data_IF_363392737766
#
_entry.id   IF_363392737766
#
_cell.length_a   1.000
_cell.length_b   1.000
_cell.length_c   1.000
_cell.angle_alpha   90.00
_cell.angle_beta   90.00
_cell.angle_gamma   90.00
#
_symmetry.space_group_name_H-M   'P 1'
#
loop_
_entity.id
_entity.type
_entity.pdbx_description
1 polymer ?
#
# COMPACT_ATOMS: atom_id res chain seq x y z
N UNK A 1 1.66 -28.96 15.31
CA UNK A 1 3.37 -28.11 15.46
C UNK A 1 3.72 -27.54 14.08
N UNK A 2 3.10 -28.36 12.85
CA UNK A 2 3.91 -27.70 11.41
C UNK A 2 2.20 -26.94 11.10
N UNK A 3 0.73 -27.29 11.19
CA UNK A 3 -0.15 -26.76 10.68
C UNK A 3 -0.64 -25.64 11.27
N UNK A 4 -0.21 -25.53 13.25
CA UNK A 4 -0.34 -23.92 13.73
C UNK A 4 0.46 -23.43 13.25
N UNK A 5 1.87 -23.82 12.96
CA UNK A 5 2.89 -22.64 12.39
C UNK A 5 2.67 -21.81 11.16
N UNK A 6 1.74 -23.03 10.29
CA UNK A 6 1.12 -22.39 8.73
C UNK A 6 0.20 -21.82 8.89
N UNK A 7 -1.11 -21.79 9.74
CA UNK A 7 -1.80 -20.75 10.33
C UNK A 7 -2.04 -19.18 10.63
N UNK A 8 -0.49 -19.35 11.39
CA UNK A 8 -0.05 -17.92 12.35
C UNK A 8 0.79 -17.22 11.95
N UNK A 9 1.71 -17.87 10.16
CA UNK A 9 2.44 -17.22 9.39
C UNK A 9 0.88 -16.65 8.35
N UNK A 10 -0.05 -17.64 8.16
CA UNK A 10 -0.81 -16.87 7.15
C UNK A 10 -1.66 -15.64 7.63
N UNK A 11 -2.15 -16.06 8.81
CA UNK A 11 -2.47 -15.12 9.60
C UNK A 11 -2.07 -13.65 10.37
N UNK A 12 -0.08 -13.93 10.24
CA UNK A 12 0.42 -12.46 10.46
C UNK A 12 0.45 -12.34 9.26
N UNK A 13 0.48 -12.95 7.80
CA UNK A 13 0.78 -12.67 6.50
C UNK A 13 -0.64 -11.57 6.02
N UNK A 14 -1.84 -11.89 6.50
CA UNK A 14 -2.78 -11.41 6.11
C UNK A 14 -2.41 -9.62 7.07
N UNK A 15 -2.30 -9.74 8.57
CA UNK A 15 -2.18 -8.51 9.18
C UNK A 15 -0.93 -7.62 8.55
N UNK A 16 0.03 -8.13 8.48
CA UNK A 16 1.41 -7.48 7.43
C UNK A 16 1.08 -7.29 6.52
N UNK A 17 0.06 -8.01 5.57
CA UNK A 17 0.30 -7.48 3.96
C UNK A 17 -0.68 -6.49 3.78
N UNK A 18 -2.02 -6.07 4.61
CA UNK A 18 -2.61 -5.05 4.27
C UNK A 18 -2.06 -3.75 4.81
N UNK A 19 -1.68 -3.22 5.49
CA UNK A 19 -0.83 -1.96 4.94
C UNK A 19 -0.53 -1.67 3.38
N UNK A 20 0.07 -3.15 2.88
CA UNK A 20 1.15 -3.06 1.50
C UNK A 20 -0.29 -3.24 0.71
N UNK A 21 -1.31 -3.93 0.97
CA UNK A 21 -2.35 -4.14 -0.09
C UNK A 21 -3.24 -2.36 0.26
N UNK A 22 -3.38 -2.11 0.51
CA UNK A 22 -3.99 -0.26 0.25
C UNK A 22 -3.11 0.68 -0.03
N UNK A 23 -1.69 0.79 0.09
CA UNK A 23 -0.74 1.29 -0.55
C UNK A 23 -0.54 1.00 -2.24
N UNK A 24 -0.73 -0.48 -2.40
CA UNK A 24 -0.83 -0.97 -3.56
C UNK A 24 -1.75 -0.40 -4.51
N UNK A 25 -3.02 -0.79 -3.92
CA UNK A 25 -4.14 -0.49 -4.60
C UNK A 25 -4.66 0.84 -5.07
N UNK A 26 -3.57 1.76 -3.94
CA UNK A 26 -3.80 3.21 -4.09
C UNK A 26 -3.27 3.69 -5.29
N UNK A 27 -1.93 3.28 -5.40
CA UNK A 27 -0.80 3.04 -6.85
C UNK A 27 -1.55 2.40 -7.97
N UNK A 28 -2.45 1.69 -7.53
CA UNK A 28 -2.70 1.07 -9.01
C UNK A 28 -4.02 2.12 -9.51
N UNK A 29 -4.16 2.63 -9.04
CA UNK A 29 -5.19 4.03 -8.79
C UNK A 29 -5.18 5.03 -10.00
N UNK A 30 -3.37 5.56 -9.04
CA UNK A 30 -2.73 6.73 -10.03
C UNK A 30 -2.42 6.62 -10.87
N UNK A 31 -1.56 5.23 -11.17
CA UNK A 31 -0.62 4.50 -12.26
C UNK A 31 -1.88 4.16 -13.43
N UNK A 32 -2.97 3.54 -12.97
CA UNK A 32 -3.69 3.22 -14.07
C UNK A 32 -4.42 4.91 -14.78
N UNK A 33 -4.07 5.74 -14.03
CA UNK A 33 -4.75 7.39 -14.22
C UNK A 33 -3.85 8.05 -15.29
N UNK A 34 -2.31 7.48 -15.64
CA UNK A 34 -1.10 8.09 -15.93
C UNK A 34 0.00 8.59 -15.29
N UNK A 35 -0.33 8.32 -13.65
CA UNK A 35 0.37 9.23 -12.36
C UNK A 35 0.81 8.30 -11.67
N UNK A 36 2.43 8.33 -11.93
CA UNK A 36 3.12 7.46 -11.49
C UNK A 36 3.82 8.54 -9.78
N UNK A 37 3.29 7.56 -8.47
CA UNK A 37 3.43 8.33 -7.68
C UNK A 37 5.07 7.52 -6.92
N UNK A 38 5.86 7.78 -6.92
CA UNK A 38 7.39 7.56 -6.02
C UNK A 38 7.33 8.14 -4.44
N UNK A 39 6.16 8.79 -4.67
CA UNK A 39 6.19 9.31 -3.27
C UNK A 39 5.48 8.69 -2.02
N UNK A 40 4.93 7.82 -2.22
CA UNK A 40 4.34 6.33 -1.35
C UNK A 40 4.92 6.19 0.00
N UNK A 41 5.91 6.01 0.08
CA UNK A 41 6.94 5.72 1.35
C UNK A 41 6.48 6.87 2.08
N UNK A 42 6.60 8.56 1.59
CA UNK A 42 6.54 9.62 2.80
C UNK A 42 5.33 9.75 3.09
N UNK A 43 4.34 9.44 2.04
CA UNK A 43 2.53 9.67 2.42
C UNK A 43 2.39 8.70 3.68
N UNK A 44 3.15 7.21 3.54
CA UNK A 44 2.70 6.23 3.99
C UNK A 44 3.14 6.82 5.87
N UNK A 45 4.50 7.34 6.10
CA UNK A 45 5.03 8.04 7.13
C UNK A 45 4.62 8.87 7.57
N UNK A 46 4.14 9.86 6.50
CA UNK A 46 3.22 11.16 7.22
C UNK A 46 1.76 10.41 7.86
N UNK A 47 1.05 10.07 7.00
CA UNK A 47 0.23 8.92 7.26
C UNK A 47 0.03 8.49 8.89
N UNK A 48 1.42 7.71 9.58
CA UNK A 48 1.22 6.77 10.28
C UNK A 48 1.88 7.91 11.48
N UNK A 49 2.57 8.49 11.06
CA UNK A 49 3.10 9.81 12.11
C UNK A 49 1.77 10.60 12.45
N UNK A 50 0.62 10.94 11.89
CA UNK A 50 0.07 11.77 11.90
C UNK A 50 -1.72 10.84 12.48
N UNK A 51 -1.56 9.55 12.80
CA UNK A 51 -2.81 8.80 13.10
C UNK A 51 -2.26 8.79 14.55
N UNK A 52 -1.11 8.50 14.78
CA UNK A 52 -0.44 8.00 15.92
C UNK A 52 -0.61 9.39 17.04
N UNK A 53 -0.45 10.44 16.70
CA UNK A 53 -0.24 11.40 17.17
C UNK A 53 -1.39 11.91 17.44
N UNK A 54 -2.67 12.21 16.45
CA UNK A 54 -3.85 12.50 16.73
C UNK A 54 -4.79 11.55 17.73
N UNK A 55 -4.69 10.19 17.86
CA UNK A 55 -4.96 9.12 18.21
C UNK A 55 -4.52 9.22 19.90
N UNK A 56 -3.40 9.68 20.06
CA UNK A 56 -2.16 9.75 21.30
C UNK A 56 -3.11 11.27 21.86
N UNK A 57 -3.13 12.56 20.97
CA UNK A 57 -3.91 13.51 21.81
C UNK A 57 -5.03 13.52 21.98
N UNK A 58 -6.27 12.92 21.41
CA UNK A 58 -7.32 12.60 21.23
C UNK A 58 -8.05 11.72 22.40
N UNK A 59 -7.26 10.93 22.27
CA UNK A 59 -7.81 9.38 22.73
C UNK A 59 -8.84 7.99 21.51
N UNK A 60 -9.01 8.97 20.12
CA UNK A 60 -9.51 8.71 19.77
C UNK A 60 -8.70 7.88 18.46
N UNK A 61 -8.78 6.35 18.14
CA UNK A 61 -7.89 6.00 16.95
C UNK A 61 -9.12 6.29 15.38
N UNK A 62 -9.69 6.19 15.08
CA UNK A 62 -10.78 6.31 14.50
C UNK A 62 -10.38 8.07 13.58
N UNK A 63 -10.30 9.07 14.60
CA UNK A 63 -9.88 10.42 13.92
C UNK A 63 -8.36 10.61 13.76
N UNK A 64 -7.86 9.35 14.62
CA UNK A 64 -6.48 9.38 13.89
C UNK A 64 -6.46 8.54 12.13
N UNK A 65 -7.20 7.46 12.12
CA UNK A 65 -7.20 6.80 10.70
C UNK A 65 -7.67 8.00 9.84
N UNK A 66 -8.78 9.25 10.44
CA UNK A 66 -9.31 10.13 9.40
C UNK A 66 -8.24 10.88 8.76
N UNK A 67 -7.21 11.35 10.01
CA UNK A 67 -6.09 12.43 9.59
C UNK A 67 -5.41 11.73 8.63
N UNK A 68 -4.46 10.68 9.01
CA UNK A 68 -3.95 10.02 8.15
C UNK A 68 -4.18 9.79 6.61
N UNK A 69 -5.66 9.92 6.16
CA UNK A 69 -6.04 9.42 4.97
C UNK A 69 -5.78 11.11 4.68
N UNK A 70 -6.38 12.20 5.19
CA UNK A 70 -6.20 13.21 4.81
C UNK A 70 -4.95 13.92 4.39
N UNK A 71 -4.02 13.59 5.56
CA UNK A 71 -2.55 13.76 5.42
C UNK A 71 -1.95 13.16 3.80
N UNK A 72 -2.29 11.69 3.90
CA UNK A 72 -1.55 11.11 2.39
C UNK A 72 -2.24 11.75 1.18
N UNK A 73 -3.74 12.11 1.41
CA UNK A 73 -4.63 12.94 0.38
C UNK A 73 -3.91 14.25 -0.12
N UNK A 74 -3.61 14.53 0.68
CA UNK A 74 -2.92 16.33 0.54
C UNK A 74 -1.75 16.11 0.32
N UNK A 75 -0.62 14.94 0.70
CA UNK A 75 0.97 15.15 -0.04
C UNK A 75 0.32 14.33 -1.52
N UNK A 76 -0.37 13.95 -1.74
CA UNK A 76 -0.70 13.12 -3.27
C UNK A 76 -1.14 14.32 -3.74
N UNK A 77 -2.23 15.51 -3.25
CA UNK A 77 -2.82 16.45 -3.58
C UNK A 77 -1.61 17.59 -4.32
N UNK A 78 -0.14 17.58 -3.34
CA UNK A 78 0.68 18.75 -3.80
C UNK A 78 1.32 17.83 -4.82
N UNK A 79 1.93 16.66 -5.23
CA UNK A 79 2.38 15.78 -6.13
C UNK A 79 1.79 16.13 -7.67
N UNK A 80 0.37 15.94 -7.22
CA UNK A 80 -0.80 15.99 -8.78
C UNK A 80 -0.77 17.15 -9.29
N UNK A 81 -0.46 18.04 -8.12
CA UNK A 81 -0.51 19.69 -8.87
C UNK A 81 0.92 19.94 -9.55
N UNK A 82 2.03 19.53 -9.09
CA UNK A 82 3.27 19.44 -9.56
C UNK A 82 3.24 18.44 -10.81
N UNK A 83 2.92 17.78 -11.09
CA UNK A 83 3.34 16.25 -12.24
C UNK A 83 2.21 17.07 -13.48
N UNK A 84 0.75 17.12 -12.68
CA UNK A 84 -0.42 17.39 -13.76
C UNK A 84 -0.50 18.88 -14.24
N UNK A 85 -0.20 19.88 -13.25
CA UNK A 85 -0.35 21.34 -13.60
C UNK A 85 0.70 21.89 -13.88
N UNK A 86 1.74 21.90 -13.37
CA UNK A 86 3.26 22.55 -13.52
C UNK A 86 3.69 22.00 -14.49
N UNK A 87 3.42 20.26 -14.58
CA UNK A 87 3.92 19.24 -16.00
C UNK A 87 5.53 18.92 -15.56
N UNK A 88 6.10 19.15 -14.44
CA UNK A 88 6.90 18.20 -13.83
C UNK A 88 7.35 16.77 -14.27
N UNK A 89 8.58 16.39 -13.59
CA UNK A 89 8.69 14.92 -13.98
C UNK A 89 7.70 14.16 -12.61
N UNK A 90 7.04 13.10 -12.96
CA UNK A 90 6.75 12.38 -12.07
C UNK A 90 7.90 11.43 -11.03
N UNK A 91 8.75 11.27 -11.55
CA UNK A 91 9.79 10.61 -10.64
C UNK A 91 10.28 11.47 -9.97
N UNK A 92 11.00 12.45 -10.31
CA UNK A 92 12.21 13.89 -9.34
C UNK A 92 10.40 13.84 -8.30
N UNK A 93 9.21 14.27 -8.67
CA UNK A 93 8.47 14.90 -7.86
C UNK A 93 7.85 14.10 -6.56
N UNK A 94 7.89 12.42 -6.95
CA UNK A 94 7.89 11.60 -6.08
C UNK A 94 9.03 11.07 -5.39
N UNK A 95 10.24 11.17 -5.75
CA UNK A 95 11.34 11.42 -5.10
C UNK A 95 11.54 12.39 -4.08
N UNK A 96 11.26 13.27 -3.88
CA UNK A 96 11.00 14.61 -3.56
C UNK A 96 10.04 14.41 -2.51
N UNK A 97 8.96 14.56 -2.39
CA UNK A 97 7.72 13.65 -1.35
C UNK A 97 8.43 12.52 -0.52
N UNK A 98 8.88 11.60 -1.16
CA UNK A 98 9.51 10.06 0.01
C UNK A 98 10.21 11.12 0.96
N UNK A 99 11.46 11.98 0.27
CA UNK A 99 12.36 12.81 1.38
C UNK A 99 11.70 13.13 2.05
N UNK A 100 10.78 14.05 2.13
CA UNK A 100 10.09 15.15 2.59
C UNK A 100 9.04 14.15 3.78
N UNK A 101 8.55 13.49 3.06
CA UNK A 101 7.29 12.57 4.08
C UNK A 101 8.29 11.96 5.28
N UNK A 102 9.38 11.63 4.67
CA UNK A 102 10.85 11.03 5.89
C UNK A 102 11.33 11.86 6.65
N UNK A 103 11.61 13.26 6.32
CA UNK A 103 12.67 14.05 7.40
C UNK A 103 11.28 14.83 7.94
N UNK A 104 9.75 15.07 7.17
CA UNK A 104 8.44 15.81 8.05
C UNK A 104 8.33 15.03 8.98
N UNK A 105 8.17 13.43 8.83
CA UNK A 105 7.54 12.44 10.02
C UNK A 105 8.31 12.26 11.08
N UNK A 106 9.94 12.11 10.62
CA UNK A 106 11.04 12.37 12.02
C UNK A 106 10.98 13.37 12.76
N UNK A 107 11.22 14.78 12.45
CA UNK A 107 10.92 15.91 12.84
C UNK A 107 9.72 16.03 13.58
N UNK A 108 8.76 15.71 13.42
CA UNK A 108 7.55 16.04 13.71
C UNK A 108 7.10 14.89 14.79
N UNK A 109 7.70 13.81 14.21
CA UNK A 109 7.11 12.63 15.14
C UNK A 109 8.44 12.24 16.69
N UNK A 110 9.18 12.84 16.46
CA UNK A 110 10.07 12.57 17.81
C UNK A 110 9.57 13.28 19.21
N UNK A 111 8.99 13.54 19.12
CA UNK A 111 8.06 14.00 20.56
C UNK A 111 7.05 12.25 20.86
N UNK A 112 6.88 11.93 19.52
CA UNK A 112 5.97 10.85 20.01
C UNK A 112 6.60 8.85 19.97
N UNK A 113 7.88 9.27 19.94
CA UNK A 113 8.88 8.08 20.31
C UNK A 113 9.15 7.58 21.64
N UNK A 114 8.68 8.74 22.59
CA UNK A 114 8.69 8.17 23.86
C UNK A 114 7.36 7.77 24.08
N UNK A 115 6.75 8.27 23.76
CA UNK A 115 4.84 8.01 23.77
C UNK A 115 4.54 6.04 23.82
N UNK A 116 4.22 5.48 25.04
CA UNK A 116 3.97 4.04 24.94
C UNK A 116 2.23 3.92 24.87
N UNK A 117 1.53 4.69 25.08
CA UNK A 117 0.32 4.70 25.00
C UNK A 117 -0.75 5.33 24.25
N UNK A 118 -1.13 5.16 23.27
CA UNK A 118 -2.07 5.17 22.10
C UNK A 118 -3.22 4.12 22.08
N UNK A 119 -4.61 4.67 22.29
CA UNK A 119 -5.88 4.19 21.61
C UNK A 119 -5.17 3.15 20.50
N UNK A 120 -5.69 1.73 19.95
CA UNK A 120 -5.64 0.89 19.23
C UNK A 120 -6.80 1.15 18.39
N UNK A 121 -7.00 0.29 16.99
CA UNK A 121 -8.01 0.28 16.37
C UNK A 121 -8.56 -1.12 16.79
N UNK A 122 -9.53 -1.61 17.22
CA UNK A 122 -10.69 -2.49 17.72
C UNK A 122 -10.11 -3.80 17.01
N UNK A 123 -10.05 -4.74 17.32
CA UNK A 123 -10.11 -5.95 17.00
C UNK A 123 -11.77 -6.43 17.10
N UNK A 124 -12.20 -7.10 15.59
CA UNK A 124 -13.34 -7.50 15.97
C UNK A 124 -13.85 -9.02 15.40
N UNK A 125 -13.50 -10.16 16.50
CA UNK A 125 -13.84 -11.43 15.75
C UNK A 125 -14.91 -11.32 15.34
N UNK A 126 -15.43 -12.56 14.23
CA UNK A 126 -16.56 -12.49 13.33
C UNK A 126 -16.81 -13.69 14.19
N UNK A 127 -18.40 -13.75 14.65
CA UNK A 127 -18.78 -14.45 15.96
C UNK A 127 -19.10 -15.81 14.79
N UNK A 128 -18.79 -17.12 15.28
CA UNK A 128 -18.98 -18.36 15.15
C UNK A 128 -18.18 -18.27 13.94
N UNK A 129 -17.72 -17.71 12.79
CA UNK A 129 -16.44 -18.14 11.96
C UNK A 129 -15.14 -17.84 12.14
N UNK A 130 -14.92 -17.01 13.66
CA UNK A 130 -13.62 -16.97 13.89
C UNK A 130 -13.48 -18.83 15.17
N UNK A 131 -14.40 -19.18 15.16
CA UNK A 131 -13.98 -20.75 16.14
C UNK A 131 -14.04 -21.92 14.91
N UNK A 132 -13.76 -21.55 13.64
CA UNK A 132 -13.35 -22.79 12.47
C UNK A 132 -12.17 -22.69 12.82
N UNK A 133 -11.43 -23.75 13.30
CA UNK A 133 -10.46 -24.09 13.03
C UNK A 133 -9.54 -23.58 11.70
N UNK A 134 -8.05 -23.60 11.79
CA UNK A 134 -7.76 -22.72 10.70
C UNK A 134 -8.15 -21.37 9.60
N UNK A 135 -9.61 -21.80 9.32
CA UNK A 135 -10.36 -20.37 8.55
C UNK A 135 -10.36 -19.07 9.93
N UNK A 136 -10.08 -19.24 10.88
CA UNK A 136 -10.47 -18.13 12.11
C UNK A 136 -10.07 -17.60 12.05
N UNK A 137 -8.52 -17.94 12.36
CA UNK A 137 -7.31 -17.58 12.94
C UNK A 137 -6.66 -16.79 11.33
N UNK A 138 -6.69 -17.05 10.31
CA UNK A 138 -6.32 -16.40 8.95
C UNK A 138 -7.46 -15.54 8.48
N UNK A 139 -8.60 -15.64 8.44
CA UNK A 139 -9.73 -14.25 7.91
C UNK A 139 -10.71 -14.02 9.26
N UNK A 140 -10.78 -13.99 9.93
CA UNK A 140 -12.46 -14.07 11.23
C UNK A 140 -11.92 -13.77 12.07
N UNK A 141 -10.31 -13.38 12.92
CA UNK A 141 -9.99 -12.95 13.82
C UNK A 141 -8.65 -11.60 13.59
N UNK A 142 -9.53 -10.75 13.40
CA UNK A 142 -8.79 -9.74 12.76
C UNK A 142 -9.35 -8.05 13.02
N UNK A 143 -8.02 -7.30 12.99
CA UNK A 143 -8.88 -5.72 13.03
C UNK A 143 -9.71 -5.47 12.34
N UNK A 144 -10.26 -3.99 12.32
CA UNK A 144 -11.36 -3.60 11.42
C UNK A 144 -10.73 -3.27 9.83
N UNK A 145 -9.23 -2.97 10.14
CA UNK A 145 -8.38 -2.77 9.06
C UNK A 145 -8.29 -3.70 8.35
N UNK A 146 -8.09 -4.74 8.48
CA UNK A 146 -7.83 -5.79 8.00
C UNK A 146 -8.94 -6.48 6.99
N UNK A 147 -10.06 -6.15 7.67
CA UNK A 147 -11.71 -6.34 6.95
C UNK A 147 -11.83 -5.18 5.70
N UNK A 148 -11.52 -3.98 6.23
CA UNK A 148 -11.59 -3.02 5.48
C UNK A 148 -10.18 -3.27 4.06
N UNK A 149 -9.53 -4.13 4.61
CA UNK A 149 -8.46 -4.74 3.05
C UNK A 149 -9.53 -5.63 2.31
N UNK A 150 -9.71 -6.66 3.15
CA UNK A 150 -10.67 -7.94 2.34
C UNK A 150 -12.25 -7.03 1.67
N UNK A 151 -12.09 -6.11 1.27
CA UNK A 151 -13.45 -5.51 1.23
C UNK A 151 -13.08 -4.37 -0.19
N UNK A 152 -12.23 -3.62 0.61
CA UNK A 152 -11.24 -2.44 -0.54
C UNK A 152 -11.53 -3.50 -1.99
N UNK A 153 -10.54 -4.83 -2.30
CA UNK A 153 -10.33 -5.88 -2.88
C UNK A 153 -11.46 -6.00 -4.30
N UNK A 154 -12.35 -6.05 -3.71
CA UNK A 154 -13.49 -7.05 -4.48
C UNK A 154 -14.39 -5.28 -5.36
N UNK A 155 -14.62 -4.35 -4.31
CA UNK A 155 -14.71 -2.88 -4.85
C UNK A 155 -14.03 -2.32 -5.47
N UNK A 156 -12.81 -2.33 -5.57
CA UNK A 156 -11.81 -1.87 -6.23
C UNK A 156 -11.79 -2.57 -7.68
N UNK A 157 -11.77 -3.92 -8.01
CA UNK A 157 -11.82 -4.60 -9.12
C UNK A 157 -13.37 -4.70 -9.81
N UNK A 158 -14.71 -4.56 -9.02
CA UNK A 158 -15.99 -3.91 -9.62
C UNK A 158 -15.96 -2.67 -10.14
N UNK A 159 -15.61 -1.91 -9.43
CA UNK A 159 -15.34 -0.35 -9.96
C UNK A 159 -13.71 -0.26 -10.79
N UNK A 160 -13.18 -0.89 -11.11
CA UNK A 160 -12.16 -0.83 -12.48
C UNK A 160 -12.69 -1.47 -13.50
N UNK A 161 -13.22 -2.40 -13.14
CA UNK A 161 -13.76 -3.57 -14.50
C UNK A 161 -15.23 -3.38 -14.95
N UNK A 162 -16.17 -3.21 -14.18
CA UNK A 162 -17.89 -3.53 -14.09
C UNK A 162 -18.37 -1.46 -14.22
N UNK A 163 -17.49 -0.64 -13.57
CA UNK A 163 -18.22 0.65 -13.40
C UNK A 163 -18.05 1.64 -15.10
N UNK A 164 -18.56 2.69 -15.69
CA UNK A 164 -18.31 3.36 -16.60
C UNK A 164 -17.15 4.42 -15.91
N UNK A 165 -16.96 4.80 -14.77
CA UNK A 165 -15.78 5.72 -14.29
C UNK A 165 -14.34 4.65 -14.23
N UNK A 166 -14.35 3.31 -13.98
CA UNK A 166 -13.04 2.36 -14.09
C UNK A 166 -13.04 2.36 -15.47
N UNK A 167 -14.11 2.67 -16.25
CA UNK A 167 -13.69 2.69 -17.65
C UNK A 167 -12.59 3.86 -18.23
N UNK A 168 -13.42 4.99 -17.91
CA UNK A 168 -12.96 6.05 -18.15
C UNK A 168 -11.32 6.66 -17.53
N UNK A 169 -11.12 5.60 -16.37
CA UNK A 169 -10.32 5.73 -15.73
C UNK A 169 -9.03 4.74 -16.61
N UNK A 170 -9.32 4.06 -17.06
CA UNK A 170 -8.62 2.83 -17.89
C UNK A 170 -7.70 3.63 -19.26
N UNK A 171 -9.31 4.10 -19.68
CA UNK A 171 -8.98 4.80 -21.08
C UNK A 171 -7.81 6.06 -21.20
N UNK A 172 -8.51 6.65 -20.10
CA UNK A 172 -7.44 7.97 -19.72
C UNK A 172 -5.89 7.50 -19.80
N UNK A 173 -5.62 6.43 -18.37
CA UNK A 173 -4.59 5.60 -18.74
C UNK A 173 -3.82 5.44 -20.18
N UNK A 174 -4.42 4.58 -20.75
CA UNK A 174 -4.45 4.36 -22.65
C UNK A 174 -4.28 5.15 -23.29
N UNK A 175 -5.19 6.28 -23.35
CA UNK A 175 -4.70 7.24 -24.76
C UNK A 175 -5.86 8.23 -24.15
N UNK A 176 -4.95 9.08 -23.49
CA UNK A 176 -5.73 10.54 -23.16
C UNK A 176 -6.31 10.75 -23.95
N UNK A 177 -5.49 11.42 -24.66
CA UNK A 177 -6.40 12.49 -26.10
C UNK A 177 -7.31 11.70 -26.65
N UNK A 178 -7.43 10.64 -26.81
CA UNK A 178 -8.75 10.05 -27.40
C UNK A 178 -10.06 9.90 -26.31
N UNK A 179 -10.01 10.48 -24.71
CA UNK A 179 -10.97 10.15 -23.43
C UNK A 179 -11.04 11.51 -23.60
N UNK A 180 -10.03 12.43 -23.96
CA UNK A 180 -10.52 13.86 -23.62
C UNK A 180 -11.40 14.55 -24.96
N UNK A 181 -11.23 14.02 -26.15
CA UNK A 181 -12.26 13.82 -27.41
C UNK A 181 -13.60 13.15 -26.87
N UNK A 182 -13.93 12.31 -26.34
CA UNK A 182 -14.85 11.80 -26.17
C UNK A 182 -15.73 12.59 -24.92
N UNK A 183 -14.89 14.14 -24.26
CA UNK A 183 -15.87 14.24 -22.90
C UNK A 183 -15.33 14.11 -21.94
N UNK A 184 -14.12 12.90 -21.99
CA UNK A 184 -14.02 12.86 -20.15
C UNK A 184 -12.37 13.74 -20.08
N UNK A 185 -12.87 14.48 -18.78
CA UNK A 185 -11.92 15.68 -18.10
C UNK A 185 -10.66 14.99 -17.56
N UNK A 186 -9.76 14.86 -18.51
CA UNK A 186 -8.32 13.57 -18.00
C UNK A 186 -7.90 14.50 -17.03
N UNK A 187 -7.54 15.47 -16.90
CA UNK A 187 -6.94 16.24 -15.65
C UNK A 187 -7.72 16.61 -14.43
N UNK A 188 -9.01 16.14 -14.19
CA UNK A 188 -9.50 15.64 -13.16
C UNK A 188 -10.15 14.46 -12.40
N UNK A 189 -9.84 13.63 -13.70
CA UNK A 189 -9.54 11.96 -13.45
C UNK A 189 -7.94 12.03 -12.55
N UNK A 190 -7.27 12.18 -13.31
CA UNK A 190 -5.49 11.90 -12.95
C UNK A 190 -5.37 12.46 -11.78
N UNK A 191 -6.13 13.95 -11.22
CA UNK A 191 -5.95 14.56 -9.63
C UNK A 191 -7.04 13.23 -8.98
N UNK A 192 -7.66 13.39 -9.29
CA UNK A 192 -9.16 12.59 -8.31
C UNK A 192 -8.27 10.80 -7.70
N UNK A 193 -7.76 10.59 -8.48
CA UNK A 193 -7.27 8.81 -8.63
C UNK A 193 -5.81 9.09 -7.93
N UNK A 194 -5.17 10.27 -8.28
CA UNK A 194 -3.61 10.37 -7.40
C UNK A 194 -3.90 10.54 -5.98
N UNK A 195 -5.08 11.24 -5.97
CA UNK A 195 -5.05 11.92 -4.50
C UNK A 195 -5.83 11.03 -3.56
N UNK A 196 -6.96 9.89 -4.06
CA UNK A 196 -7.25 8.83 -3.97
C UNK A 196 -6.05 7.79 -3.67
N UNK A 197 -5.43 7.84 -4.20
CA UNK A 197 -3.46 6.76 -3.96
C UNK A 197 -3.21 7.48 -3.33
N UNK A 198 -3.00 8.42 -3.02
CA UNK A 198 -2.44 9.09 -1.35
C UNK A 198 -3.26 8.93 -0.50
N UNK A 199 -4.33 9.37 -0.27
CA UNK A 199 -5.52 8.69 0.90
C UNK A 199 -5.30 7.26 1.61
N UNK A 200 -5.39 6.21 0.46
CA UNK A 200 -5.25 4.83 0.89
C UNK A 200 -3.68 4.77 0.93
N UNK A 201 -2.58 5.21 0.95
CA UNK A 201 -1.05 5.30 1.28
C UNK A 201 -1.12 5.52 3.02
N UNK A 202 -1.86 7.12 2.95
CA UNK A 202 -2.17 7.59 4.23
C UNK A 202 -2.83 6.29 5.63
N UNK A 203 -4.10 6.05 4.71
CA UNK A 203 -4.66 4.74 5.54
C UNK A 203 -3.40 3.47 5.98
N UNK A 204 -2.77 3.10 4.67
CA UNK A 204 -1.44 1.94 4.88
C UNK A 204 -0.40 2.29 6.34
N UNK A 205 -0.61 4.05 6.10
CA UNK A 205 0.21 4.53 7.43
C UNK A 205 -0.50 4.32 8.76
N UNK A 206 -1.49 4.60 8.79
CA UNK A 206 -2.40 4.73 10.13
C UNK A 206 -2.46 3.03 10.41
N UNK A 207 -3.00 1.98 9.57
CA UNK A 207 -2.68 0.70 9.44
C UNK A 207 -0.99 -0.07 10.28
N UNK A 208 -0.17 0.32 9.84
CA UNK A 208 1.29 0.20 10.56
C UNK A 208 1.00 0.94 12.32
N UNK A 209 0.52 2.15 12.14
CA UNK A 209 0.93 2.86 13.97
C UNK A 209 -0.61 2.68 14.88
N UNK A 210 -1.59 2.31 14.32
CA UNK A 210 -2.85 1.87 15.22
C UNK A 210 -3.22 0.40 14.98
N UNK A 211 -2.93 -0.21 14.18
CA UNK A 211 -3.29 -1.00 14.20
C UNK A 211 -2.74 -3.19 14.50
N UNK A 212 -1.37 -2.46 13.58
CA UNK A 212 -0.25 -3.70 13.66
C UNK A 212 0.52 -3.51 15.42
N UNK A 213 1.30 -2.58 15.44
CA UNK A 213 1.93 -2.68 16.57
C UNK A 213 1.62 -0.51 17.35
N UNK A 214 1.24 -0.71 18.08
CA UNK A 214 0.19 1.22 18.55
C UNK A 214 1.40 1.79 18.84
N UNK A 215 2.36 2.20 18.80
CA UNK A 215 3.00 2.83 18.75
C UNK A 215 3.90 3.58 17.29
N UNK A 216 4.37 4.75 17.73
CA UNK A 216 5.49 5.50 16.66
C UNK A 216 7.09 5.22 16.57
N UNK A 217 7.60 4.62 15.29
CA UNK A 217 8.98 4.59 15.30
C UNK A 217 9.66 5.21 14.00
N UNK A 218 10.33 6.19 14.23
CA UNK A 218 11.02 6.69 12.77
C UNK A 218 11.17 5.44 11.61
N UNK A 219 10.62 6.12 10.76
CA UNK A 219 11.26 5.03 9.75
C UNK A 219 10.35 3.80 9.78
N UNK A 220 9.19 3.58 10.66
CA UNK A 220 8.35 2.48 10.90
C UNK A 220 7.89 1.86 9.25
N UNK A 221 7.39 2.31 8.19
CA UNK A 221 7.37 2.11 6.98
C UNK A 221 8.29 0.94 6.34
N UNK A 222 9.45 1.16 6.54
CA UNK A 222 11.02 0.41 6.22
C UNK A 222 10.80 -0.13 5.00
N UNK A 223 10.51 0.89 4.32
CA UNK A 223 10.62 0.35 2.43
C UNK A 223 9.22 -0.09 1.88
N UNK A 224 7.98 -0.51 3.00
CA UNK A 224 7.09 -1.02 2.20
C UNK A 224 6.16 -0.10 1.32
N UNK A 225 6.06 1.19 1.43
CA UNK A 225 6.09 1.95 0.47
C UNK A 225 6.53 2.15 -1.28
N UNK A 226 7.95 1.32 -1.24
CA UNK A 226 9.11 0.79 -2.60
C UNK A 226 8.64 -0.15 -2.66
N UNK A 227 8.41 -1.09 -1.92
CA UNK A 227 7.36 -2.50 -1.98
C UNK A 227 6.29 -2.51 -2.84
N UNK A 228 5.52 -1.50 -2.12
CA UNK A 228 4.27 -1.29 -3.17
C UNK A 228 4.12 -0.80 -4.12
N UNK A 229 4.63 0.12 -4.82
CA UNK A 229 5.39 0.29 -6.38
C UNK A 229 5.58 -1.02 -7.33
N UNK A 230 6.77 -1.76 -6.48
CA UNK A 230 6.92 -2.98 -6.95
C UNK A 230 5.84 -3.79 -7.22
N UNK A 231 5.27 -3.97 -6.13
CA UNK A 231 3.76 -5.29 -6.67
C UNK A 231 3.08 -4.42 -7.53
N UNK A 232 3.06 -3.02 -7.60
CA UNK A 232 1.63 -3.03 -9.02
C UNK A 232 2.23 -3.52 -10.02
N UNK A 233 2.93 -3.25 -10.41
CA UNK A 233 4.01 -3.79 -11.50
C UNK A 233 3.80 -5.27 -11.67
N UNK A 234 4.11 -5.49 -10.71
CA UNK A 234 3.81 -7.07 -10.55
C UNK A 234 2.49 -7.57 -10.55
N UNK A 235 1.23 -6.96 -10.18
CA UNK A 235 0.00 -7.26 -10.15
C UNK A 235 -0.73 -6.64 -11.53
N UNK A 236 0.26 -6.33 -12.42
CA UNK A 236 0.26 -5.98 -14.07
C UNK A 236 -1.20 -4.57 -13.83
N UNK A 237 -1.47 -4.13 -12.60
CA UNK A 237 -2.56 -3.20 -12.05
C UNK A 237 -3.70 -3.94 -12.23
N UNK A 238 -4.25 -4.94 -11.16
CA UNK A 238 -5.08 -5.69 -11.25
C UNK A 238 -5.10 -5.64 -9.80
N UNK A 239 -5.74 -5.19 -9.52
CA UNK A 239 -6.08 -5.55 -7.53
C UNK A 239 -6.55 -6.81 -7.27
N UNK A 240 -7.03 -7.76 -7.86
CA UNK A 240 -7.15 -9.01 -7.15
C UNK A 240 -5.74 -9.73 -7.13
N UNK A 241 -4.76 -9.30 -7.93
CA UNK A 241 -3.15 -9.89 -8.09
C UNK A 241 -2.80 -9.14 -7.19
N UNK A 242 -2.89 -7.98 -6.81
CA UNK A 242 -2.19 -6.80 -5.52
C UNK A 242 -2.53 -8.01 -4.61
N UNK A 243 -3.82 -7.93 -3.83
CA UNK A 243 -3.90 -8.54 -3.11
C UNK A 243 -3.39 -10.10 -2.42
N UNK A 244 -3.01 -10.45 -3.87
CA UNK A 244 -2.34 -11.80 -3.63
C UNK A 244 -0.87 -11.63 -2.80
N UNK A 245 -0.48 -10.40 -3.89
CA UNK A 245 1.09 -10.13 -3.77
C UNK A 245 1.31 -9.52 -2.20
N UNK A 246 0.30 -8.37 -1.89
CA UNK A 246 0.60 -8.40 -0.40
C UNK A 246 0.35 -9.01 0.90
N UNK A 247 -0.45 -10.08 0.26
CA UNK A 247 -1.02 -11.30 1.31
C UNK A 247 0.64 -12.23 1.23
N UNK A 248 1.10 -12.46 0.58
CA UNK A 248 2.49 -13.33 0.45
C UNK A 248 3.73 -12.27 0.93
N UNK A 249 3.64 -11.17 0.61
CA UNK A 249 4.94 -10.89 0.90
C UNK A 249 4.57 -10.25 2.63
N UNK A 250 3.50 -10.22 3.30
CA UNK A 250 3.34 -10.40 4.51
C UNK A 250 3.61 -11.71 5.51
N UNK A 251 3.22 -12.32 4.46
CA UNK A 251 3.29 -13.79 5.52
C UNK A 251 4.88 -14.33 5.04
N UNK A 252 6.03 -13.83 4.43
CA UNK A 252 7.16 -13.85 4.28
C UNK A 252 8.14 -12.75 4.78
N UNK A 253 7.72 -12.15 5.25
CA UNK A 253 8.14 -10.79 5.91
C UNK A 253 8.01 -11.37 7.26
N UNK A 254 6.95 -12.53 8.21
CA UNK A 254 6.65 -13.14 8.93
C UNK A 254 7.80 -13.67 8.88
N UNK A 255 7.80 -14.58 8.65
CA UNK A 255 8.84 -16.14 8.38
C UNK A 255 10.11 -15.96 8.81
N UNK A 256 10.68 -15.07 8.86
CA UNK A 256 12.35 -15.07 9.76
C UNK A 256 12.16 -15.15 11.02
N UNK A 257 11.33 -14.30 11.68
CA UNK A 257 10.49 -14.34 13.00
C UNK A 257 10.32 -15.95 13.51
N UNK A 258 9.62 -16.24 12.77
CA UNK A 258 8.89 -17.54 13.12
C UNK A 258 10.47 -18.40 13.52
N UNK A 259 10.89 -18.95 12.11
CA UNK A 259 11.98 -20.04 11.75
C UNK A 259 12.99 -19.62 12.91
N UNK A 260 13.05 -18.22 13.16
CA UNK A 260 14.15 -18.18 14.59
C UNK A 260 14.21 -18.93 15.33
N UNK A 261 12.60 -19.07 15.86
CA UNK A 261 12.02 -19.94 16.95
C UNK A 261 12.59 -21.56 17.02
N UNK A 262 12.72 -21.74 15.95
CA UNK A 262 13.64 -23.18 15.59
C UNK A 262 15.07 -23.68 16.31
N UNK A 263 14.98 -24.98 16.81
CA UNK A 263 15.88 -25.16 17.79
C UNK A 263 17.43 -25.58 16.46
N UNK A 264 17.34 -25.62 15.16
CA UNK A 264 18.24 -25.35 14.26
C UNK A 264 18.76 -23.34 14.35
N UNK A 265 18.16 -22.84 14.06
CA UNK A 265 18.71 -21.49 14.40
C UNK A 265 19.23 -20.97 15.50
N UNK A 266 18.34 -21.55 16.57
CA UNK A 266 19.06 -21.26 17.93
C UNK A 266 20.39 -21.68 18.39
N UNK A 267 20.63 -22.71 17.43
CA UNK A 267 21.88 -23.11 17.68
C UNK A 267 22.88 -23.03 17.01
N UNK A 268 22.71 -22.02 15.70
CA UNK A 268 23.42 -21.61 15.21
C UNK A 268 23.11 -20.11 14.72
N UNK A 269 23.42 -19.01 15.48
CA UNK A 269 22.77 -18.10 15.51
C UNK A 269 22.96 -17.17 13.81
N UNK A 270 24.09 -17.39 13.42
CA UNK A 270 25.04 -16.92 12.50
C UNK A 270 23.65 -17.09 11.27
N UNK A 271 23.23 -18.76 11.22
CA UNK A 271 22.12 -19.17 9.92
C UNK A 271 20.31 -17.77 10.34
N UNK A 272 20.36 -17.27 11.11
CA UNK A 272 19.46 -16.34 11.16
C UNK A 272 19.53 -15.16 9.99
N UNK A 273 20.38 -14.84 9.98
CA UNK A 273 21.68 -13.95 8.72
C UNK A 273 20.58 -14.42 7.16
N UNK A 274 20.83 -15.59 6.74
CA UNK A 274 20.10 -16.83 5.52
C UNK A 274 18.50 -16.65 5.78
N UNK A 275 18.13 -16.03 6.94
CA UNK A 275 16.30 -16.28 7.09
C UNK A 275 16.24 -15.11 6.83
N UNK A 276 16.55 -14.07 6.71
CA UNK A 276 16.81 -12.45 6.35
C UNK A 276 16.59 -11.92 5.20
N UNK A 277 17.31 -13.28 4.25
CA UNK A 277 17.02 -13.01 3.14
C UNK A 277 16.21 -13.45 2.04
N UNK A 278 15.05 -14.12 2.92
CA UNK A 278 13.91 -14.67 2.27
C UNK A 278 12.93 -13.88 1.35
N UNK A 279 12.73 -12.53 2.21
CA UNK A 279 11.97 -11.56 1.56
C UNK A 279 12.54 -11.15 0.49
N UNK A 280 13.95 -10.90 -0.07
CA UNK A 280 14.48 -10.26 -1.01
C UNK A 280 14.46 -11.75 -2.10
N UNK A 281 14.65 -12.70 -1.42
CA UNK A 281 15.09 -13.85 -2.81
C UNK A 281 13.49 -14.41 -3.61
N UNK A 282 12.28 -13.85 -1.89
CA UNK A 282 11.58 -13.87 -3.12
C UNK A 282 10.34 -13.08 -3.92
N UNK A 283 11.16 -11.77 -3.72
CA UNK A 283 11.27 -10.74 -4.54
C UNK A 283 11.66 -11.14 -6.16
N UNK A 284 12.64 -11.36 -6.13
CA UNK A 284 13.53 -11.92 -7.44
C UNK A 284 12.77 -13.14 -7.82
N UNK A 285 12.25 -14.41 -7.15
CA UNK A 285 11.33 -14.92 -7.71
C UNK A 285 9.96 -14.86 -8.21
N UNK A 286 9.28 -13.99 -7.70
CA UNK A 286 8.48 -13.12 -8.29
C UNK A 286 8.36 -12.28 -9.55
N UNK A 287 9.40 -11.70 -9.35
CA UNK A 287 9.82 -11.09 -10.53
C UNK A 287 10.21 -11.68 -11.68
N UNK A 288 11.00 -12.96 -11.74
CA UNK A 288 10.93 -13.23 -12.63
C UNK A 288 9.94 -13.84 -13.21
N UNK A 289 9.25 -14.46 -12.18
CA UNK A 289 7.84 -14.93 -12.70
C UNK A 289 6.73 -13.90 -13.34
N UNK A 290 6.57 -12.83 -12.68
CA UNK A 290 6.24 -11.79 -13.45
C UNK A 290 6.33 -11.05 -14.61
N UNK A 291 7.80 -11.21 -14.68
CA UNK A 291 8.51 -10.88 -16.10
C UNK A 291 8.12 -11.55 -17.03
N UNK A 292 8.06 -12.78 -17.04
CA UNK A 292 7.77 -13.97 -17.87
C UNK A 292 6.13 -13.90 -18.38
N UNK A 293 5.45 -13.79 -17.19
CA UNK A 293 3.95 -13.45 -17.38
C UNK A 293 3.75 -12.34 -18.35
N UNK A 294 4.32 -11.24 -18.15
CA UNK A 294 4.14 -9.73 -19.01
C UNK A 294 4.92 -10.31 -20.14
N UNK A 295 5.54 -11.13 -20.48
CA UNK A 295 6.17 -10.84 -21.66
C UNK A 295 5.46 -11.56 -22.76
N UNK A 296 4.55 -12.77 -21.60
CA UNK A 296 3.20 -13.47 -22.63
C UNK A 296 2.01 -13.47 -22.85
N UNK A 297 1.89 -12.29 -22.22
CA UNK A 297 0.04 -11.83 -22.33
C UNK A 297 0.12 -10.48 -22.39
N UNK A 298 1.07 -9.50 -23.20
CA UNK A 298 1.25 -8.48 -23.09
C UNK A 298 0.50 -7.38 -22.19
N UNK A 299 0.72 -7.56 -20.88
CA UNK A 299 0.30 -6.96 -20.01
C UNK A 299 1.26 -5.74 -19.74
N UNK A 300 0.83 -4.69 -20.41
CA UNK A 300 1.66 -3.84 -20.37
C UNK A 300 1.06 -2.39 -19.09
N UNK A 301 2.36 -1.89 -18.84
CA UNK A 301 1.85 -0.49 -18.04
C UNK A 301 1.21 0.33 -19.04
N UNK A 302 0.09 0.93 -18.70
CA UNK A 302 -0.78 2.54 -19.51
C UNK A 302 0.03 3.03 -20.51
N UNK A 303 -0.20 3.08 -21.25
CA UNK A 303 0.80 3.32 -22.10
C UNK A 303 1.04 5.05 -22.04
N UNK A 304 0.14 6.28 -21.60
CA UNK A 304 0.23 7.21 -21.07
C UNK A 304 0.92 7.66 -19.14
N UNK A 305 1.36 6.46 -18.86
CA UNK A 305 1.95 6.55 -17.49
C UNK A 305 3.27 7.06 -17.47
N UNK A 306 3.66 8.21 -16.72
CA UNK A 306 4.91 9.28 -16.69
C UNK A 306 4.80 10.21 -17.55
N UNK A 307 4.02 10.41 -18.63
CA UNK A 307 3.52 11.05 -19.49
C UNK A 307 2.73 12.18 -19.42
N UNK A 308 3.28 13.43 -19.28
CA UNK A 308 2.31 14.80 -18.75
C UNK A 308 0.98 14.62 -20.00
N UNK A 309 0.39 14.87 -19.92
CA UNK A 309 -0.95 15.31 -20.68
C UNK A 309 -1.46 16.78 -21.17
N UNK A 310 -0.98 17.42 -22.47
CA UNK A 310 -0.81 18.30 -23.02
C UNK A 310 -2.31 18.02 -23.79
N UNK A 311 -3.45 19.24 -23.80
CA UNK A 311 -4.79 19.60 -24.78
C UNK A 311 -4.12 19.83 -25.77
N UNK A 312 -4.53 19.44 -27.04
CA UNK A 312 -4.39 19.69 -28.29
C UNK A 312 -2.44 19.65 -29.26
N UNK A 313 -1.73 18.74 -28.04
CA UNK A 313 -0.56 18.27 -28.99
C UNK A 313 -0.69 17.64 -29.69
N UNK A 314 -0.96 17.69 -31.07
CA UNK A 314 -0.57 16.95 -32.36
C UNK A 314 0.87 16.28 -32.24
N UNK A 315 0.60 14.89 -31.99
CA UNK A 315 1.75 13.89 -31.93
C UNK A 315 1.29 12.68 -32.82
#
# INVERSE_FOLDING_TARGET
MELALLVNILAAGVRSGTPMLFATIGEIFAERSGVLNLGVEGMMLMGAMSAFGVAHATGNPWLGVLVAIAMGGLLALLHAFVVITLRADQVVSGLALTFLGTGLSAVLGAPLVEVRQAPRLPAWDVPLLADIPLLGPIFFQHNVIVYLGFVLVPLAWFYMYRTRPGLELRAVGEYPAAADVMGVNVYRLRYAYTVLGGMLAGLAGAALSLAITPLWVDGMTAGQGWIAVGLVIFAGWDPVRAAVGSYLFGAIKRLPLDLQSFAFFLRNPATGYFANMLPYLFTIAVLVISAREAARRRLGAPAALGVPYVREERT
#
